data_IF_737191273088
#
_entry.id   IF_737191273088
#
_cell.length_a   1.000
_cell.length_b   1.000
_cell.length_c   1.000
_cell.angle_alpha   90.00
_cell.angle_beta   90.00
_cell.angle_gamma   90.00
#
_symmetry.space_group_name_H-M   'P 1'
#
loop_
_entity.id
_entity.type
_entity.pdbx_description
1 polymer ?
#
# COMPACT_ATOMS: atom_id res chain seq x y z
N UNK A 1 8.71 3.02 35.50
CA UNK A 1 7.75 4.27 35.38
C UNK A 1 7.34 4.80 34.25
N UNK A 2 7.86 5.19 33.32
CA UNK A 2 7.65 6.78 32.34
C UNK A 2 6.43 5.83 31.35
N UNK A 3 7.24 4.34 30.50
CA UNK A 3 6.65 3.20 30.34
C UNK A 3 4.80 2.87 30.04
N UNK A 4 5.00 2.67 31.58
CA UNK A 4 3.58 2.08 32.28
C UNK A 4 2.36 3.22 32.26
N UNK A 5 3.03 4.80 32.23
CA UNK A 5 2.05 5.36 31.95
C UNK A 5 1.70 5.94 30.42
N UNK A 6 2.18 5.57 29.49
CA UNK A 6 1.96 5.90 28.26
C UNK A 6 0.73 4.55 27.68
N UNK A 7 1.12 3.44 28.12
CA UNK A 7 0.18 2.49 27.68
C UNK A 7 -1.51 2.70 28.55
N UNK A 8 -1.80 3.64 29.31
CA UNK A 8 -2.86 3.64 30.24
C UNK A 8 -3.29 5.02 29.80
N UNK A 9 -2.88 6.04 28.80
CA UNK A 9 -3.61 6.82 27.88
C UNK A 9 -4.75 6.88 27.35
N UNK A 10 -5.62 7.50 27.93
CA UNK A 10 -7.15 7.25 26.87
C UNK A 10 -7.73 8.81 26.90
N UNK A 11 -6.82 9.91 26.98
CA UNK A 11 -7.63 11.03 26.25
C UNK A 11 -7.61 11.27 24.96
N UNK A 12 -8.55 11.27 24.25
CA UNK A 12 -9.02 11.71 22.59
C UNK A 12 -8.09 13.07 22.07
N UNK A 13 -7.45 14.16 23.19
CA UNK A 13 -6.73 14.94 22.75
C UNK A 13 -4.98 14.30 22.76
N UNK A 14 -4.99 13.39 23.01
CA UNK A 14 -3.32 12.80 22.86
C UNK A 14 -2.91 12.14 21.67
N UNK A 15 -4.20 12.07 20.99
CA UNK A 15 -3.94 11.79 19.76
C UNK A 15 -2.59 12.19 18.88
N UNK A 16 -3.04 14.02 18.71
CA UNK A 16 -1.70 13.96 18.19
C UNK A 16 -0.11 13.78 18.88
N UNK A 17 -0.13 13.94 20.16
CA UNK A 17 1.23 13.93 20.50
C UNK A 17 1.24 13.13 20.75
N UNK A 18 0.99 11.81 21.00
CA UNK A 18 0.95 10.08 20.36
C UNK A 18 1.96 10.10 19.17
N UNK A 19 1.22 10.30 18.27
CA UNK A 19 1.38 10.17 16.60
C UNK A 19 2.79 10.93 16.22
N UNK A 20 3.24 12.04 17.46
CA UNK A 20 4.34 12.96 17.06
C UNK A 20 5.63 11.97 17.50
N UNK A 21 4.87 11.61 18.91
CA UNK A 21 5.89 10.54 19.53
C UNK A 21 6.28 9.17 18.73
N UNK A 22 5.43 9.01 18.31
CA UNK A 22 5.81 7.52 17.20
C UNK A 22 6.38 7.97 16.18
N UNK A 23 6.21 9.12 15.10
CA UNK A 23 6.96 9.26 14.36
C UNK A 23 8.73 10.07 14.68
N UNK A 24 8.66 10.16 15.48
CA UNK A 24 10.04 10.36 16.65
C UNK A 24 10.62 9.58 17.09
N UNK A 25 10.45 7.85 16.91
CA UNK A 25 10.59 7.35 17.45
C UNK A 25 11.06 5.85 16.73
N UNK A 26 12.33 6.14 15.57
CA UNK A 26 12.53 5.19 14.35
C UNK A 26 13.23 4.23 15.05
N UNK A 27 13.81 4.17 16.09
CA UNK A 27 14.98 3.15 16.22
C UNK A 27 14.26 1.94 17.05
N UNK A 28 13.48 2.54 18.15
CA UNK A 28 12.96 1.45 19.30
C UNK A 28 11.48 0.92 19.14
N UNK A 29 11.45 -0.50 18.22
CA UNK A 29 10.14 -1.63 18.02
C UNK A 29 8.75 -1.53 19.33
N UNK A 30 9.96 -1.62 20.62
CA UNK A 30 9.24 -1.80 21.90
C UNK A 30 8.76 -0.46 21.96
N UNK A 31 9.32 0.33 21.98
CA UNK A 31 8.55 1.76 21.74
C UNK A 31 7.71 2.79 21.50
N UNK A 32 7.65 2.06 19.29
CA UNK A 32 6.77 2.15 18.77
C UNK A 32 5.59 1.25 19.17
N UNK A 33 5.61 0.04 19.81
CA UNK A 33 4.52 -0.68 20.06
C UNK A 33 3.72 -0.13 21.01
N UNK A 34 4.15 0.71 22.22
CA UNK A 34 3.88 1.22 22.96
C UNK A 34 2.60 2.37 22.79
N UNK A 35 2.79 3.23 21.38
CA UNK A 35 2.41 4.24 21.03
C UNK A 35 1.50 3.57 20.28
N UNK A 36 1.54 2.74 19.47
CA UNK A 36 0.49 2.10 19.06
C UNK A 36 -0.72 1.47 19.82
N UNK A 37 -0.45 1.04 21.00
CA UNK A 37 -1.47 0.71 21.90
C UNK A 37 -1.82 1.46 22.68
N UNK A 38 -1.02 2.50 22.89
CA UNK A 38 -2.10 3.45 23.42
C UNK A 38 -3.01 4.57 22.31
N UNK A 39 -2.90 4.32 20.67
CA UNK A 39 -3.67 4.69 20.33
C UNK A 39 -4.88 4.01 19.66
N UNK A 40 -4.13 2.67 20.19
CA UNK A 40 -5.85 1.88 19.76
C UNK A 40 -7.02 1.96 21.05
N UNK A 41 -6.12 1.52 22.70
CA UNK A 41 -7.10 1.96 23.55
C UNK A 41 -7.42 3.03 23.61
N UNK A 42 -7.37 4.51 23.25
CA UNK A 42 -7.71 5.84 22.75
C UNK A 42 -9.27 5.74 21.80
N UNK A 43 -9.09 4.75 20.68
CA UNK A 43 -10.40 4.18 19.90
C UNK A 43 -10.94 5.18 19.12
N UNK A 44 -10.43 6.27 18.78
CA UNK A 44 -11.26 7.37 18.28
C UNK A 44 -10.83 7.00 16.38
N UNK A 45 -11.70 7.37 15.86
CA UNK A 45 -11.96 7.67 14.64
C UNK A 45 -10.18 8.46 13.83
N UNK A 46 -9.89 9.01 14.48
CA UNK A 46 -8.72 9.69 14.40
C UNK A 46 -7.18 9.08 14.64
N UNK A 47 -7.20 8.05 16.21
CA UNK A 47 -6.73 7.29 16.58
C UNK A 47 -6.50 6.20 15.54
N UNK A 48 -8.15 5.35 14.90
CA UNK A 48 -7.78 4.55 13.69
C UNK A 48 -6.81 4.91 12.79
N UNK A 49 -7.14 5.77 11.97
CA UNK A 49 -6.65 6.33 11.16
C UNK A 49 -5.07 6.39 11.01
N UNK A 50 -4.49 7.03 12.35
CA UNK A 50 -3.25 6.60 12.61
C UNK A 50 -2.73 5.53 12.48
N UNK A 51 -3.07 4.40 13.01
CA UNK A 51 -3.07 3.03 12.91
C UNK A 51 -3.21 2.75 11.60
N UNK A 52 -4.43 3.05 10.78
CA UNK A 52 -4.35 2.52 9.22
C UNK A 52 -2.91 2.70 8.48
N UNK A 53 -2.87 4.57 8.57
CA UNK A 53 -1.88 4.85 8.09
C UNK A 53 -0.08 4.48 8.42
N UNK A 54 -0.05 4.16 9.26
CA UNK A 54 0.85 3.77 9.86
C UNK A 54 1.12 2.17 9.54
N UNK A 55 0.25 1.09 9.61
CA UNK A 55 0.29 -0.11 9.11
C UNK A 55 1.24 0.32 7.28
N UNK A 56 0.90 0.89 6.72
CA UNK A 56 1.54 0.89 5.13
C UNK A 56 2.78 1.46 5.08
N UNK A 57 3.14 2.17 6.21
CA UNK A 57 4.66 2.67 6.15
C UNK A 57 5.81 1.88 6.58
N UNK A 58 5.41 1.49 8.02
CA UNK A 58 6.26 0.92 9.04
C UNK A 58 7.04 -0.56 8.42
N UNK A 59 8.25 -0.54 8.22
CA UNK A 59 9.27 -1.28 7.74
C UNK A 59 9.27 -2.27 8.73
N UNK A 60 8.92 -2.55 9.66
CA UNK A 60 9.10 -3.57 11.03
C UNK A 60 7.65 -4.23 10.82
N UNK A 61 7.29 -5.72 10.39
CA UNK A 61 6.34 -6.38 9.86
C UNK A 61 5.39 -6.67 11.36
N UNK A 62 5.62 -7.00 12.49
CA UNK A 62 5.39 -7.20 13.47
C UNK A 62 4.95 -6.39 14.14
N UNK A 63 5.31 -5.03 14.43
CA UNK A 63 4.51 -3.68 14.45
C UNK A 63 3.41 -3.27 13.45
N UNK A 64 3.76 -3.70 12.37
CA UNK A 64 2.55 -3.91 11.26
C UNK A 64 1.77 -4.16 11.46
N UNK A 65 1.79 -5.74 11.49
CA UNK A 65 0.61 -6.32 11.73
C UNK A 65 -0.02 -6.19 13.55
N UNK A 66 0.70 -5.54 14.23
CA UNK A 66 -0.11 -4.99 15.72
C UNK A 66 -1.16 -3.54 15.44
N UNK A 67 -0.54 -2.89 14.58
CA UNK A 67 -1.60 -1.94 14.06
C UNK A 67 -2.99 -2.49 13.39
N UNK A 68 -2.59 -3.74 12.56
CA UNK A 68 -3.73 -4.28 11.56
C UNK A 68 -4.37 -5.75 12.58
N UNK A 69 -4.21 -5.84 14.04
CA UNK A 69 -4.88 -6.67 14.78
C UNK A 69 -5.36 -5.44 15.54
N UNK A 70 -5.12 -4.78 15.94
CA UNK A 70 -5.61 -3.70 16.57
C UNK A 70 -7.09 -3.38 15.88
N UNK A 71 -7.40 -3.04 14.45
CA UNK A 71 -7.97 -2.59 13.47
C UNK A 71 -9.08 -3.30 12.95
N UNK A 72 -8.99 -4.99 13.12
CA UNK A 72 -9.41 -6.28 13.41
C UNK A 72 -10.56 -6.55 14.34
N UNK A 73 -9.95 -6.24 15.38
CA UNK A 73 -10.33 -6.57 16.99
C UNK A 73 -11.83 -5.60 16.95
N UNK A 74 -11.56 -3.99 16.83
CA UNK A 74 -12.51 -2.59 16.59
C UNK A 74 -13.34 -2.69 15.12
N UNK A 75 -13.17 -4.25 14.31
CA UNK A 75 -14.26 -4.01 13.22
C UNK A 75 -14.18 -2.53 12.44
N UNK A 76 -12.42 -1.80 12.03
CA UNK A 76 -13.15 -0.71 11.58
C UNK A 76 -13.43 -0.42 10.29
N UNK A 77 -14.52 -0.39 9.91
CA UNK A 77 -14.88 -0.16 8.53
C UNK A 77 -14.42 0.99 7.91
N UNK A 78 -13.94 1.67 8.64
CA UNK A 78 -12.88 3.42 8.29
C UNK A 78 -11.82 2.52 7.67
N UNK A 79 -11.23 1.69 8.58
CA UNK A 79 -9.61 1.38 8.21
C UNK A 79 -9.93 0.46 6.52
N UNK A 80 -11.06 -0.52 6.57
CA UNK A 80 -11.05 -1.23 4.94
C UNK A 80 -11.00 -0.07 3.76
N UNK A 81 -11.95 1.19 4.22
CA UNK A 81 -12.39 1.96 3.01
C UNK A 81 -11.11 2.53 2.63
N UNK A 82 -10.16 2.86 3.58
CA UNK A 82 -8.75 3.49 3.45
C UNK A 82 -7.86 2.62 2.72
N UNK A 83 -7.88 1.94 2.91
CA UNK A 83 -6.99 0.43 2.44
C UNK A 83 -7.48 0.00 1.01
N UNK A 84 -8.86 0.06 0.53
CA UNK A 84 -9.27 0.13 -0.55
C UNK A 84 -8.73 1.15 -1.51
N UNK A 85 -8.84 2.31 -0.97
CA UNK A 85 -8.65 3.89 -1.47
C UNK A 85 -6.90 3.60 -1.98
N UNK A 86 -6.14 3.01 -1.10
CA UNK A 86 -4.63 2.65 -1.33
C UNK A 86 -4.40 1.59 -2.37
N UNK A 87 -4.88 0.76 -2.87
CA UNK A 87 -4.99 0.01 -4.14
C UNK A 87 -4.61 0.87 -4.88
N UNK A 88 -5.26 2.23 -5.36
CA UNK A 88 -5.36 3.24 -6.50
C UNK A 88 -4.13 3.54 -6.41
N UNK A 89 -3.09 3.21 -5.64
CA UNK A 89 -1.46 4.40 -5.38
C UNK A 89 -0.65 3.83 -6.80
N UNK A 90 0.31 4.42 -7.36
CA UNK A 90 1.24 4.48 -8.44
C UNK A 90 2.17 3.40 -7.68
N UNK A 91 2.78 3.58 -6.71
CA UNK A 91 2.96 2.79 -5.88
C UNK A 91 3.13 1.59 -5.60
N UNK A 92 3.51 0.59 -6.27
CA UNK A 92 3.72 -1.02 -6.02
C UNK A 92 3.49 -1.40 -4.61
N UNK A 93 4.35 -0.98 -3.92
CA UNK A 93 5.01 -1.35 -2.63
C UNK A 93 3.51 -0.93 -1.38
N UNK A 94 3.31 0.31 -2.03
CA UNK A 94 2.07 0.94 -1.51
C UNK A 94 0.53 0.02 -1.58
N UNK A 95 0.25 -0.68 -3.09
CA UNK A 95 -0.71 -1.54 -3.01
C UNK A 95 -0.42 -2.80 -2.46
N UNK A 96 0.89 -3.34 -2.75
CA UNK A 96 1.06 -4.54 -1.56
C UNK A 96 0.55 -4.73 -0.27
N UNK A 97 1.05 -3.51 0.23
CA UNK A 97 0.95 -3.06 1.54
C UNK A 97 -0.68 -3.44 2.02
N UNK A 98 -1.03 -2.44 1.10
CA UNK A 98 -2.43 -2.45 1.20
C UNK A 98 -4.02 -3.17 0.64
N UNK A 99 -2.79 -4.59 -0.01
CA UNK A 99 -3.61 -5.86 -0.18
C UNK A 99 -3.17 -6.61 1.04
N UNK A 100 -2.27 -6.57 1.58
CA UNK A 100 -1.97 -7.73 2.83
C UNK A 100 -2.53 -7.15 4.15
N UNK A 101 -2.78 -5.60 4.08
CA UNK A 101 -3.78 -4.96 5.37
C UNK A 101 -5.14 -5.87 4.87
N UNK A 102 -5.79 -5.79 4.00
CA UNK A 102 -7.20 -6.26 3.14
C UNK A 102 -7.31 -7.28 3.60
N UNK A 103 -6.23 -8.36 3.14
CA UNK A 103 -6.26 -9.80 3.56
C UNK A 103 -6.20 -10.22 5.14
N UNK A 104 -5.34 -9.16 5.91
CA UNK A 104 -5.60 -9.59 7.35
C UNK A 104 -7.09 -9.23 7.47
N UNK A 105 -7.63 -7.76 7.57
CA UNK A 105 -8.98 -7.72 7.56
C UNK A 105 -9.68 -8.49 7.59
N UNK A 106 -9.32 -9.26 6.14
CA UNK A 106 -11.09 -10.03 6.11
C UNK A 106 -11.77 -9.71 5.52
N UNK A 107 -11.57 -8.66 4.76
CA UNK A 107 -13.32 -7.87 4.14
C UNK A 107 -12.87 -8.13 2.62
N UNK A 108 -13.79 -8.79 2.24
CA UNK A 108 -13.68 -9.41 0.94
C UNK A 108 -14.60 -8.64 -0.36
N UNK A 109 -15.43 -7.25 0.43
CA UNK A 109 -15.46 -5.92 -0.51
C UNK A 109 -14.30 -5.59 -0.91
N UNK A 110 -13.42 -5.65 -0.94
CA UNK A 110 -11.71 -5.34 -1.29
C UNK A 110 -11.59 -6.40 -2.73
N UNK A 111 -12.43 -7.52 -2.97
CA UNK A 111 -12.49 -8.39 -4.27
C UNK A 111 -12.06 -7.70 -5.59
N UNK A 112 -13.21 -6.74 -5.82
CA UNK A 112 -13.26 -6.32 -7.16
C UNK A 112 -11.82 -5.02 -7.26
N UNK A 113 -11.36 -4.56 -6.73
CA UNK A 113 -10.41 -3.67 -6.97
C UNK A 113 -9.38 -4.28 -6.16
N UNK A 114 -9.19 -5.25 -5.85
CA UNK A 114 -7.90 -6.41 -5.65
C UNK A 114 -7.61 -6.69 -7.25
N UNK A 115 -9.00 -7.67 -7.64
CA UNK A 115 -8.69 -7.47 -9.18
C UNK A 115 -8.35 -6.70 -10.19
N UNK A 116 -8.73 -5.56 -10.05
CA UNK A 116 -8.31 -4.60 -11.17
C UNK A 116 -6.75 -3.82 -10.41
N UNK A 117 -5.85 -4.06 -9.69
CA UNK A 117 -4.57 -3.94 -9.35
C UNK A 117 -3.66 -5.43 -9.58
N UNK A 118 -4.07 -6.49 -9.56
CA UNK A 118 -3.21 -7.54 -9.84
C UNK A 118 -2.49 -7.37 -10.62
N UNK A 119 -2.45 -7.08 -11.76
CA UNK A 119 -1.22 -6.70 -12.38
C UNK A 119 -1.08 -5.15 -12.54
N UNK A 120 -0.61 -3.78 -12.86
CA UNK A 120 -0.40 -2.93 -13.16
C UNK A 120 0.72 -2.39 -13.99
N UNK A 121 0.34 -1.44 -14.66
CA UNK A 121 1.24 -0.89 -16.09
C UNK A 121 1.46 0.20 -15.20
N UNK A 122 2.83 0.46 -15.67
CA UNK A 122 3.79 1.76 -15.55
C UNK A 122 4.38 1.81 -16.82
N UNK A 123 5.06 3.36 -17.57
CA UNK A 123 5.45 3.29 -18.30
C UNK A 123 6.42 4.51 -17.78
N UNK A 124 8.12 4.50 -18.92
CA UNK A 124 9.19 5.06 -17.80
C UNK A 124 9.83 5.70 -19.64
N UNK A 125 9.81 6.57 -19.40
CA UNK A 125 10.81 7.60 -20.21
C UNK A 125 12.05 7.49 -20.07
N UNK A 126 12.44 6.35 -20.95
CA UNK A 126 14.77 6.41 -21.30
C UNK A 126 14.64 6.71 -22.12
N UNK A 127 16.08 8.05 -21.51
CA UNK A 127 17.11 8.86 -22.63
C UNK A 127 17.87 7.73 -22.89
N UNK A 128 18.41 6.98 -24.12
CA UNK A 128 19.28 6.35 -25.02
C UNK A 128 20.07 7.32 -25.11
N UNK A 129 21.05 7.80 -24.31
CA UNK A 129 23.16 7.95 -24.72
C UNK A 129 23.30 6.72 -25.11
N UNK A 130 24.20 7.15 -26.59
CA UNK A 130 25.00 5.58 -27.08
C UNK A 130 26.11 5.69 -25.77
N UNK A 131 26.13 4.39 -24.92
CA UNK A 131 27.12 3.88 -24.15
C UNK A 131 28.56 3.58 -25.04
N UNK A 132 29.38 4.55 -24.82
CA UNK A 132 30.26 4.63 -26.52
C UNK A 132 30.96 5.85 -26.84
N UNK A 133 31.12 7.16 -25.90
CA UNK A 133 31.61 7.83 -26.69
C UNK A 133 32.26 9.12 -25.00
N UNK A 134 33.31 9.04 -24.61
CA UNK A 134 34.30 10.27 -24.24
C UNK A 134 33.98 11.49 -24.87
N UNK A 135 33.59 12.50 -24.37
CA UNK A 135 33.92 14.19 -25.00
C UNK A 135 32.99 14.97 -24.64
N UNK A 136 33.09 16.21 -23.79
CA UNK A 136 34.23 17.04 -23.96
C UNK A 136 34.27 17.40 -22.28
N UNK A 137 35.68 17.54 -21.63
CA UNK A 137 36.23 18.97 -21.93
C UNK A 137 35.67 19.90 -21.79
N UNK A 138 36.01 20.42 -20.35
CA UNK A 138 35.90 21.75 -19.99
C UNK A 138 36.68 23.09 -20.14
N UNK A 139 37.28 22.93 -21.40
CA UNK A 139 37.93 23.77 -22.16
C UNK A 139 37.59 25.14 -21.94
N UNK A 140 38.42 26.01 -21.07
CA UNK A 140 38.24 27.12 -20.92
C UNK A 140 38.64 28.39 -22.29
N UNK A 141 37.74 28.98 -23.26
CA UNK A 141 38.64 29.80 -23.78
C UNK A 141 38.19 29.46 -24.89
N UNK A 142 37.51 30.26 -25.52
CA UNK A 142 37.19 30.78 -27.40
C UNK A 142 36.56 30.05 -28.43
N UNK A 143 36.00 30.64 -28.93
CA UNK A 143 34.64 30.31 -30.57
C UNK A 143 34.50 29.30 -30.77
N UNK A 144 33.60 29.28 -31.27
CA UNK A 144 32.45 28.19 -32.20
C UNK A 144 31.20 28.10 -31.87
N UNK A 145 30.68 28.70 -32.96
CA UNK A 145 29.38 28.66 -33.44
C UNK A 145 28.72 27.48 -34.24
N UNK A 146 28.25 26.13 -33.24
CA UNK A 146 28.20 24.99 -33.89
C UNK A 146 27.95 24.26 -32.89
N UNK A 147 27.37 23.76 -32.13
CA UNK A 147 26.68 22.97 -31.35
C UNK A 147 26.32 22.30 -32.12
N UNK A 148 26.37 21.41 -32.52
CA UNK A 148 25.61 19.84 -32.88
C UNK A 148 25.34 19.09 -31.69
N UNK A 149 24.34 19.42 -31.04
CA UNK A 149 23.42 18.33 -29.91
C UNK A 149 22.75 16.89 -30.85
N UNK A 150 23.70 16.50 -30.67
CA UNK A 150 23.64 14.77 -31.32
C UNK A 150 22.50 13.78 -30.65
N UNK A 151 21.24 13.44 -31.81
CA UNK A 151 20.20 13.30 -30.91
C UNK A 151 20.00 12.19 -30.32
N UNK A 152 19.18 12.38 -28.66
CA UNK A 152 19.24 11.54 -27.97
C UNK A 152 17.83 11.02 -28.37
N UNK A 153 17.62 9.95 -28.44
CA UNK A 153 16.05 9.30 -28.79
C UNK A 153 15.62 8.93 -27.34
N UNK A 154 14.55 9.60 -27.25
CA UNK A 154 13.58 9.20 -26.12
C UNK A 154 13.12 7.91 -26.37
N UNK A 155 12.49 6.82 -25.56
CA UNK A 155 11.93 5.65 -25.87
C UNK A 155 11.19 5.26 -24.77
N UNK A 156 9.92 4.62 -24.65
CA UNK A 156 9.05 4.91 -23.77
C UNK A 156 9.09 3.48 -23.32
N UNK A 157 9.34 2.73 -22.13
CA UNK A 157 9.46 1.50 -21.83
C UNK A 157 7.98 1.24 -21.45
N UNK A 158 7.25 0.68 -21.74
CA UNK A 158 6.12 0.27 -20.74
C UNK A 158 6.47 -1.27 -20.27
N UNK A 159 6.54 -1.31 -18.93
CA UNK A 159 6.64 -2.23 -17.80
C UNK A 159 5.07 -2.35 -17.00
N UNK A 160 4.86 -3.93 -16.47
CA UNK A 160 3.85 -4.95 -16.13
C UNK A 160 4.48 -5.44 -14.40
N UNK A 161 3.93 -4.89 -13.93
CA UNK A 161 3.98 -5.60 -12.49
C UNK A 161 3.12 -6.15 -11.56
N UNK A 162 3.70 -7.44 -11.43
CA UNK A 162 2.43 -8.58 -10.85
C UNK A 162 2.40 -8.48 -9.55
N UNK A 163 1.41 -7.93 -8.76
CA UNK A 163 1.33 -7.74 -7.35
C UNK A 163 0.82 -8.61 -6.44
N UNK A 164 1.83 -9.56 -5.66
CA UNK A 164 2.01 -10.55 -4.93
C UNK A 164 1.25 -10.60 -3.79
N UNK A 165 1.30 -9.25 -2.95
CA UNK A 165 0.03 -9.50 -2.16
C UNK A 165 -1.45 -9.33 -2.76
N UNK A 166 -1.32 -8.75 -3.81
CA UNK A 166 -2.77 -8.74 -3.86
C UNK A 166 -3.21 -10.34 -4.72
N UNK A 167 -2.93 -11.55 -4.93
CA UNK A 167 -2.30 -12.27 -5.89
C UNK A 167 -2.89 -13.09 -4.12
N UNK A 168 -2.59 -13.26 -3.26
CA UNK A 168 -2.40 -14.10 -1.83
C UNK A 168 -4.00 -13.66 -1.46
N UNK A 169 -3.77 -12.11 -1.31
CA UNK A 169 -5.26 -11.73 -0.40
C UNK A 169 -6.62 -12.08 -1.59
N UNK A 170 -6.34 -12.43 -2.94
CA UNK A 170 -7.29 -12.77 -3.42
C UNK A 170 -7.90 -13.92 -3.32
N UNK A 171 -7.02 -14.77 -3.06
CA UNK A 171 -6.68 -16.33 -2.69
C UNK A 171 -7.49 -16.40 -1.26
N UNK A 172 -7.31 -15.90 -0.26
CA UNK A 172 -7.62 -16.03 0.80
C UNK A 172 -9.21 -15.42 1.16
N UNK A 173 -9.46 -14.14 0.13
CA UNK A 173 -10.82 -13.78 0.67
C UNK A 173 -11.62 -14.36 -0.55
N UNK A 174 -11.09 -15.30 -1.67
CA UNK A 174 -12.36 -15.93 -1.64
C UNK A 174 -12.36 -17.26 -1.54
N UNK A 175 -11.69 -18.08 -0.66
CA UNK A 175 -11.96 -19.11 -0.13
C UNK A 175 -11.21 -20.02 -0.79
N UNK A 176 -10.08 -19.54 -0.87
CA UNK A 176 -8.87 -20.26 -1.56
C UNK A 176 -8.84 -20.52 -3.27
N UNK A 177 -9.53 -19.76 -3.79
CA UNK A 177 -9.78 -19.86 -5.48
C UNK A 177 -8.49 -19.26 -5.82
N UNK A 178 -8.04 -19.71 -7.09
CA UNK A 178 -6.47 -19.73 -7.60
C UNK A 178 -6.57 -19.24 -8.76
N UNK A 179 -6.87 -18.39 -9.79
CA UNK A 179 -6.56 -18.31 -10.99
C UNK A 179 -5.05 -17.61 -11.20
N UNK A 180 -3.95 -17.57 -10.12
CA UNK A 180 -2.75 -17.05 -10.49
C UNK A 180 -3.14 -15.45 -11.03
N UNK A 181 -2.32 -14.74 -12.17
CA UNK A 181 -2.42 -13.58 -12.21
C UNK A 181 -3.63 -13.50 -13.61
N UNK A 182 -4.44 -14.25 -13.39
CA UNK A 182 -5.22 -13.67 -14.61
C UNK A 182 -6.25 -13.36 -14.27
N UNK A 183 -6.53 -11.66 -14.61
CA UNK A 183 -6.91 -10.87 -14.68
C UNK A 183 -8.71 -11.38 -15.16
N UNK A 184 -8.48 -11.71 -16.50
CA UNK A 184 -10.19 -12.39 -16.64
C UNK A 184 -11.04 -13.58 -16.64
N UNK A 185 -10.15 -14.69 -15.58
CA UNK A 185 -10.50 -15.52 -15.03
C UNK A 185 -11.37 -14.96 -13.71
N UNK A 186 -10.51 -13.89 -13.30
CA UNK A 186 -10.88 -13.54 -11.65
C UNK A 186 -12.18 -12.64 -11.90
N UNK A 187 -12.09 -11.68 -12.69
CA UNK A 187 -13.04 -11.17 -13.52
C UNK A 187 -14.38 -12.37 -13.48
N UNK A 188 -14.17 -13.53 -14.61
CA UNK A 188 -15.46 -14.20 -14.75
C UNK A 188 -16.67 -14.72 -13.51
N UNK A 189 -15.03 -15.14 -12.79
CA UNK A 189 -15.63 -16.04 -11.23
C UNK A 189 -16.41 -15.23 -10.60
N UNK A 190 -16.03 -13.90 -10.18
CA UNK A 190 -16.71 -12.73 -9.55
C UNK A 190 -18.39 -12.36 -9.90
N UNK A 191 -17.94 -12.11 -10.92
CA UNK A 191 -19.68 -12.10 -12.01
C UNK A 191 -20.20 -12.90 -12.07
N UNK A 192 -19.90 -14.30 -11.96
CA UNK A 192 -20.45 -15.80 -11.37
C UNK A 192 -21.27 -15.69 -10.12
N UNK A 193 -20.42 -15.06 -9.29
CA UNK A 193 -21.02 -15.08 -8.22
C UNK A 193 -22.19 -14.02 -7.51
N UNK A 194 -21.79 -12.58 -8.21
CA UNK A 194 -22.65 -12.17 -8.08
C UNK A 194 -23.97 -12.40 -8.79
N UNK A 195 -24.09 -13.35 -9.55
CA UNK A 195 -25.36 -13.86 -10.42
C UNK A 195 -26.10 -14.25 -9.64
N UNK A 196 -25.55 -15.63 -9.09
CA UNK A 196 -26.10 -16.62 -8.25
C UNK A 196 -26.87 -16.23 -6.83
N UNK A 197 -25.81 -14.96 -6.26
CA UNK A 197 -26.48 -14.34 -4.90
C UNK A 197 -27.83 -13.30 -5.35
N UNK A 198 -27.77 -12.84 -6.80
CA UNK A 198 -28.82 -12.52 -6.87
C UNK A 198 -30.34 -13.03 -7.34
N UNK A 199 -29.71 -14.78 -7.72
CA UNK A 199 -30.57 -15.11 -8.50
C UNK A 199 -31.60 -15.60 -7.09
N UNK A 200 -30.70 -16.37 -5.82
CA UNK A 200 -31.47 -16.60 -4.69
C UNK A 200 -31.94 -15.62 -3.90
N UNK A 201 -31.61 -14.59 -3.83
CA UNK A 201 -32.02 -13.28 -3.03
C UNK A 201 -33.58 -13.06 -3.45
N UNK A 202 -34.30 -13.69 -5.20
CA UNK A 202 -34.91 -13.32 -5.56
C UNK A 202 -36.15 -14.83 -5.48
N UNK A 203 -35.90 -15.63 -5.41
CA UNK A 203 -36.24 -17.03 -4.85
C UNK A 203 -36.42 -17.35 -3.48
N UNK A 204 -35.78 -16.74 -2.36
CA UNK A 204 -36.56 -16.74 -1.19
C UNK A 204 -37.71 -15.21 -0.60
#
# INVERSE_FOLDING_TARGET
MAVENIRTIRDPNAVTALTEALRAESANDQRRMLFIEALAHIGTPAAMRVLAAWALTEPVEEVALTCLDHLKAAENHEAVQFFILQLRSKDNTRINRAAGALRHLGNAEAIPTLIDVLITTHKQKVTLGRRGGIGASFGTGGASPGGLTMGSKTVVLTHHVQNRAVLEALIELSGGKNFGFDVAKWKSWYAAQQRSFQLDARRG
#
